data_IF_060718347409
#
_entry.id   IF_060718347409
#
_cell.length_a   1.000
_cell.length_b   1.000
_cell.length_c   1.000
_cell.angle_alpha   90.00
_cell.angle_beta   90.00
_cell.angle_gamma   90.00
#
_symmetry.space_group_name_H-M   'P 1'
#
loop_
_entity.id
_entity.type
_entity.pdbx_description
1 polymer ?
#
# COMPACT_ATOMS: atom_id res chain seq x y z
N UNK A 1 16.95 11.56 -13.30
CA UNK A 1 16.87 10.80 -12.02
C UNK A 1 16.21 9.61 -11.96
N UNK A 2 14.89 9.49 -12.41
CA UNK A 2 14.40 8.45 -12.95
C UNK A 2 13.75 8.57 -14.28
N UNK A 3 12.79 9.92 -13.99
CA UNK A 3 11.95 9.97 -15.25
C UNK A 3 12.70 10.44 -16.78
N UNK A 4 13.92 10.55 -16.89
CA UNK A 4 14.68 10.62 -18.30
C UNK A 4 14.53 9.69 -19.05
N UNK A 5 14.60 8.05 -18.18
CA UNK A 5 15.25 7.24 -18.72
C UNK A 5 13.93 5.68 -18.56
N UNK A 6 12.86 6.22 -18.59
CA UNK A 6 11.65 5.95 -18.72
C UNK A 6 11.29 4.60 -17.44
N UNK A 7 12.25 5.03 -16.63
CA UNK A 7 12.22 4.01 -15.08
C UNK A 7 10.78 4.39 -14.17
N UNK A 8 10.34 3.56 -13.58
CA UNK A 8 9.12 3.63 -12.52
C UNK A 8 9.50 3.54 -11.26
N UNK A 9 8.96 4.08 -10.06
CA UNK A 9 9.10 4.14 -8.72
C UNK A 9 7.65 3.62 -8.35
N UNK A 10 8.01 2.68 -7.38
CA UNK A 10 6.81 1.98 -6.42
C UNK A 10 7.60 2.00 -4.90
N UNK A 11 6.72 2.05 -3.84
CA UNK A 11 7.44 2.81 -2.74
C UNK A 11 7.26 1.82 -2.38
N UNK A 12 8.31 0.85 -1.19
CA UNK A 12 8.32 -0.25 -0.06
C UNK A 12 8.05 0.29 1.13
N UNK A 13 7.24 0.31 1.83
CA UNK A 13 6.70 0.85 3.45
C UNK A 13 7.36 -0.01 4.24
N UNK A 14 8.69 0.23 4.56
CA UNK A 14 9.10 -0.67 6.10
C UNK A 14 8.63 -0.46 7.47
N UNK A 15 8.50 -1.13 8.32
CA UNK A 15 8.20 -1.25 9.47
C UNK A 15 9.07 -0.36 10.08
N UNK A 16 7.92 0.86 10.81
CA UNK A 16 8.99 1.71 11.65
C UNK A 16 8.19 1.42 13.45
N UNK A 17 9.04 1.99 13.99
CA UNK A 17 8.24 2.28 15.66
C UNK A 17 6.90 2.75 15.66
N UNK A 18 6.26 1.97 16.57
CA UNK A 18 4.63 2.32 16.64
C UNK A 18 3.72 2.31 14.83
N UNK A 19 4.10 1.91 14.54
CA UNK A 19 3.33 1.79 12.77
C UNK A 19 2.51 0.84 13.41
N UNK A 20 0.83 1.62 13.44
CA UNK A 20 -0.33 1.07 13.03
C UNK A 20 -1.01 1.57 12.08
N UNK A 21 -2.47 0.78 11.69
CA UNK A 21 -3.01 0.72 10.57
C UNK A 21 -3.40 2.38 10.15
N UNK A 22 -3.73 2.94 11.01
CA UNK A 22 -4.02 4.51 11.37
C UNK A 22 -2.89 4.69 10.46
N UNK A 23 -1.59 5.00 10.82
CA UNK A 23 -0.40 5.78 10.40
C UNK A 23 0.19 4.86 9.07
N UNK A 24 -0.17 4.12 8.46
CA UNK A 24 0.02 3.21 6.99
C UNK A 24 -0.86 4.51 6.25
N UNK A 25 -2.06 4.46 6.54
CA UNK A 25 -3.26 5.81 5.62
C UNK A 25 -2.71 7.21 5.74
N UNK A 26 -2.20 7.28 7.03
CA UNK A 26 -1.63 8.56 6.81
C UNK A 26 -0.22 8.48 6.10
N UNK A 27 0.40 7.87 6.25
CA UNK A 27 1.64 7.63 5.22
C UNK A 27 1.40 7.63 3.56
N UNK A 28 0.32 6.69 3.31
CA UNK A 28 -0.08 6.93 1.97
C UNK A 28 -0.95 8.42 1.44
N UNK A 29 -1.59 9.01 2.37
CA UNK A 29 -1.94 10.50 2.41
C UNK A 29 -0.51 11.36 2.24
N UNK A 30 0.60 11.17 2.60
CA UNK A 30 1.66 12.04 2.21
C UNK A 30 2.23 11.71 1.19
N UNK A 31 2.42 9.89 1.10
CA UNK A 31 2.76 9.41 -0.62
C UNK A 31 1.90 10.35 -1.73
N UNK A 32 0.91 10.20 -1.39
CA UNK A 32 -0.31 11.00 -2.34
C UNK A 32 0.10 12.39 -2.91
N UNK A 33 0.17 12.85 -2.06
CA UNK A 33 0.28 14.58 -2.00
C UNK A 33 1.69 14.83 -2.33
N UNK A 34 2.92 13.91 -1.92
CA UNK A 34 4.66 14.20 -2.44
C UNK A 34 5.17 13.86 -3.25
N UNK A 35 4.66 12.18 -3.61
CA UNK A 35 5.39 11.77 -4.73
C UNK A 35 4.76 11.00 -5.48
N UNK A 36 3.35 10.38 -5.23
CA UNK A 36 2.73 9.67 -6.39
C UNK A 36 2.42 10.51 -7.66
N UNK A 37 2.02 12.26 -7.14
CA UNK A 37 1.99 13.00 -8.58
C UNK A 37 3.45 13.02 -9.77
N UNK A 38 4.42 12.83 -9.32
CA UNK A 38 5.10 12.61 -9.84
C UNK A 38 5.28 11.59 -11.08
N UNK A 39 5.68 12.11 -12.38
CA UNK A 39 5.50 11.12 -13.35
C UNK A 39 6.13 9.81 -13.78
N UNK A 40 7.18 9.81 -12.75
CA UNK A 40 7.76 8.80 -12.65
C UNK A 40 7.37 7.82 -11.15
N UNK A 41 6.11 8.16 -11.02
CA UNK A 41 5.47 7.14 -10.05
C UNK A 41 4.67 5.65 -10.85
N UNK A 42 5.33 5.00 -10.37
CA UNK A 42 4.86 3.52 -11.49
C UNK A 42 3.31 4.03 -10.84
N UNK A 43 2.20 2.97 -12.36
CA UNK A 43 1.05 3.46 -11.81
C UNK A 43 0.40 2.11 -12.59
N UNK A 44 -0.78 1.41 -12.33
CA UNK A 44 -0.97 0.12 -12.48
C UNK A 44 -2.45 0.71 -13.60
N UNK A 45 -2.08 0.47 -14.71
CA UNK A 45 -3.06 0.58 -16.18
C UNK A 45 -4.32 -0.41 -15.78
N UNK A 46 -4.11 -1.89 -15.38
CA UNK A 46 -5.02 -2.85 -15.14
C UNK A 46 -6.09 -2.17 -13.83
N UNK A 47 -5.34 -1.34 -13.04
CA UNK A 47 -6.42 -0.97 -11.60
C UNK A 47 -6.35 0.41 -11.14
N UNK A 48 -7.14 0.90 -11.98
CA UNK A 48 -7.50 2.55 -12.08
C UNK A 48 -6.35 3.33 -12.34
N UNK A 49 -5.30 3.07 -12.94
CA UNK A 49 -4.12 4.06 -12.65
C UNK A 49 -3.50 4.12 -11.25
N UNK A 50 -3.75 3.04 -10.49
CA UNK A 50 -3.66 3.66 -9.00
C UNK A 50 -2.35 3.22 -9.14
N UNK A 51 -1.45 4.10 -7.93
CA UNK A 51 0.03 4.03 -7.10
C UNK A 51 0.36 2.59 -6.62
N UNK A 52 1.13 2.18 -6.71
CA UNK A 52 1.64 0.77 -6.12
C UNK A 52 2.70 1.22 -4.23
N UNK A 53 2.02 0.34 -3.31
CA UNK A 53 2.75 0.41 -2.29
C UNK A 53 3.42 -0.92 -1.78
N UNK A 54 4.08 -1.61 -1.67
CA UNK A 54 4.28 -2.71 -0.73
C UNK A 54 4.77 -2.71 0.57
N UNK A 55 3.81 -3.25 1.33
CA UNK A 55 3.81 -3.22 2.71
C UNK A 55 4.09 -4.26 3.88
N UNK A 56 6.01 -3.74 3.68
CA UNK A 56 6.60 -5.01 4.65
C UNK A 56 6.39 -5.18 5.91
N UNK A 57 6.39 -6.57 6.58
CA UNK A 57 5.67 -7.28 7.40
C UNK A 57 4.67 -6.70 7.51
N UNK A 58 3.10 -6.62 6.83
CA UNK A 58 2.40 -5.94 7.06
C UNK A 58 1.39 -6.76 7.96
N UNK A 59 1.81 -8.29 8.23
CA UNK A 59 1.15 -9.50 8.94
C UNK A 59 1.34 -8.65 10.22
N UNK A 60 2.10 -8.04 10.96
CA UNK A 60 2.41 -6.93 12.31
C UNK A 60 1.12 -6.26 12.33
N UNK A 61 0.02 -5.63 11.35
CA UNK A 61 -0.50 -5.22 11.66
C UNK A 61 -1.93 -5.32 11.72
N UNK A 62 -2.62 -5.13 12.59
CA UNK A 62 -4.23 -5.84 13.29
C UNK A 62 -4.95 -5.50 11.64
N UNK A 63 -5.09 -6.84 11.60
CA UNK A 63 -6.12 -6.80 10.09
C UNK A 63 -7.58 -6.36 10.13
N UNK A 64 -8.62 -6.32 11.69
CA UNK A 64 -9.71 -5.35 12.42
C UNK A 64 -9.65 -3.88 11.80
N UNK A 65 -8.27 -3.50 12.14
CA UNK A 65 -7.82 -2.12 12.33
C UNK A 65 -7.78 -1.36 11.37
N UNK A 66 -6.95 -2.15 10.06
CA UNK A 66 -6.31 -1.87 8.63
C UNK A 66 -7.28 -1.99 8.07
N UNK A 67 -8.99 -3.25 7.94
CA UNK A 67 -9.59 -3.27 7.28
C UNK A 67 -10.31 -2.09 7.64
N UNK A 68 -10.61 -2.06 8.71
CA UNK A 68 -11.71 -0.43 9.26
C UNK A 68 -11.04 0.95 8.51
N UNK A 69 -9.76 1.10 8.07
CA UNK A 69 -8.90 2.04 8.44
C UNK A 69 -9.34 2.48 6.65
N UNK A 70 -9.28 1.14 5.96
CA UNK A 70 -9.36 0.93 4.05
C UNK A 70 -11.24 1.09 4.05
N UNK A 71 -11.96 0.56 4.67
CA UNK A 71 -13.50 0.56 4.15
C UNK A 71 -13.57 2.58 4.88
N UNK A 72 -13.06 2.70 5.68
CA UNK A 72 -13.84 4.48 6.02
C UNK A 72 -12.59 4.85 4.78
N UNK A 73 -11.62 4.61 4.49
CA UNK A 73 -11.08 5.53 3.53
C UNK A 73 -11.57 5.45 1.78
N UNK A 74 -12.12 4.35 1.63
CA UNK A 74 -13.40 4.05 0.04
C UNK A 74 -14.61 4.86 0.26
N UNK A 75 -15.19 5.52 1.57
CA UNK A 75 -16.05 5.71 1.40
C UNK A 75 -16.37 7.57 1.96
N UNK A 76 -14.53 7.63 1.28
CA UNK A 76 -14.26 9.28 1.45
C UNK A 76 -14.91 10.22 -0.13
N UNK A 77 -15.46 11.07 0.46
CA UNK A 77 -15.55 12.05 -1.06
C UNK A 77 -14.87 12.91 -2.31
N UNK A 78 -14.81 12.01 -3.42
CA UNK A 78 -13.59 12.39 -3.90
C UNK A 78 -12.90 10.95 -4.03
N UNK A 79 -13.10 10.03 -3.18
CA UNK A 79 -12.69 8.84 -2.90
C UNK A 79 -11.90 7.99 -4.28
N UNK A 80 -10.85 7.51 -4.12
CA UNK A 80 -10.39 6.83 -5.46
C UNK A 80 -8.90 6.83 -5.51
N UNK A 81 -8.31 7.11 -4.40
CA UNK A 81 -6.49 7.43 -4.50
C UNK A 81 -5.54 7.09 -3.60
N UNK A 82 -6.49 5.99 -2.73
CA UNK A 82 -5.50 5.21 -2.03
C UNK A 82 -4.21 4.24 -3.25
N UNK A 83 -2.97 4.21 -3.10
CA UNK A 83 -2.28 3.22 -3.84
C UNK A 83 -2.53 1.92 -3.53
N UNK A 84 -2.45 0.44 -4.16
CA UNK A 84 -2.68 -0.69 -4.15
C UNK A 84 -1.60 -1.13 -2.88
N UNK A 85 -1.87 -1.78 -2.23
CA UNK A 85 -1.52 -2.05 -0.60
C UNK A 85 -1.38 -3.59 -0.76
N UNK A 86 -0.07 -3.97 -0.82
CA UNK A 86 0.55 -5.06 -1.24
C UNK A 86 1.50 -6.00 -0.19
N UNK A 87 0.60 -6.73 0.62
CA UNK A 87 1.00 -7.23 1.70
C UNK A 87 2.23 -8.50 1.96
N UNK A 88 3.50 -8.29 2.56
CA UNK A 88 3.98 -9.38 2.53
C UNK A 88 3.60 -10.61 3.38
N UNK A 89 3.68 -12.47 2.57
CA UNK A 89 3.62 -13.42 2.84
C UNK A 89 4.95 -14.30 3.34
N UNK A 90 4.28 -14.65 4.24
CA UNK A 90 6.27 -15.27 4.99
C UNK A 90 5.56 -16.97 5.13
N UNK A 91 4.01 -17.09 5.66
CA UNK A 91 3.97 -18.34 6.12
C UNK A 91 2.16 -18.27 5.24
N UNK A 92 1.71 -19.37 5.15
CA UNK A 92 0.35 -19.95 4.56
C UNK A 92 -0.66 -18.83 5.08
N UNK A 93 -0.46 -18.95 6.50
CA UNK A 93 -1.68 -18.28 7.00
C UNK A 93 -1.72 -16.35 7.00
N UNK A 94 -0.92 -15.85 6.42
CA UNK A 94 -0.66 -14.98 6.34
C UNK A 94 -1.49 -14.12 5.32
N UNK A 95 -1.95 -15.36 4.08
CA UNK A 95 -2.53 -14.64 3.00
C UNK A 95 -3.88 -14.98 3.52
N UNK A 96 -4.71 -15.55 4.73
CA UNK A 96 -6.19 -14.96 5.15
C UNK A 96 -5.72 -13.75 5.93
N UNK A 97 -5.11 -13.42 6.78
CA UNK A 97 -4.65 -12.42 7.52
C UNK A 97 -5.02 -10.83 6.27
N UNK A 98 -4.52 -11.00 5.10
CA UNK A 98 -4.18 -10.08 4.83
C UNK A 98 -5.89 -10.04 3.60
N UNK A 99 -6.29 -10.86 3.06
CA UNK A 99 -7.41 -11.12 3.01
C UNK A 99 -8.59 -10.53 3.66
N UNK A 100 -8.32 -11.03 5.12
CA UNK A 100 -9.43 -10.13 5.77
C UNK A 100 -9.18 -9.11 6.06
N UNK A 101 -7.61 -8.77 6.03
CA UNK A 101 -7.18 -6.64 6.40
C UNK A 101 -7.77 -6.35 4.85
N UNK A 102 -7.97 -6.82 3.98
CA UNK A 102 -8.75 -6.27 2.53
C UNK A 102 -7.81 -5.67 2.00
N UNK A 103 -6.23 -5.92 1.75
CA UNK A 103 -5.20 -5.49 1.00
C UNK A 103 -5.96 -6.31 -0.23
N UNK A 104 -4.95 -5.01 -1.65
CA UNK A 104 -5.23 -5.43 -2.95
C UNK A 104 -4.62 -6.81 -3.76
N UNK A 105 -3.50 -7.15 -2.99
CA UNK A 105 -2.92 -8.54 -3.01
C UNK A 105 -1.37 -8.75 -2.15
N UNK A 106 -0.55 -9.63 -2.69
CA UNK A 106 0.41 -10.04 -1.83
C UNK A 106 1.62 -10.13 -2.28
N UNK A 107 2.90 -10.47 -1.89
CA UNK A 107 3.80 -11.03 -2.66
C UNK A 107 5.00 -10.87 -1.28
N UNK A 108 6.58 -11.93 -1.78
CA UNK A 108 7.16 -12.68 -1.31
C UNK A 108 8.48 -11.69 -1.26
N UNK A 109 9.24 -11.59 -0.33
CA UNK A 109 10.54 -10.85 -0.39
C UNK A 109 11.88 -11.41 -0.18
N UNK A 110 11.94 -12.56 0.44
CA UNK A 110 12.82 -13.25 0.68
C UNK A 110 13.50 -14.19 -0.33
N UNK A 111 15.10 -13.80 -0.63
CA UNK A 111 15.41 -14.71 -1.97
C UNK A 111 16.02 -15.92 -1.86
#
# INVERSE_FOLDING_TARGET
>A
LPAHNGIKIAIHLEPYPNRTAKSVMEDNQYLHERIFRHPAAFRSSKHNNRPIVFVYDSYLIDRHELRSELQSADQRPGGGHYPLLIGLVVEPHDVDHLIEAGMDGFYTYFA
#
